data_IF_974486321551
#
_entry.id   IF_974486321551
#
_cell.length_a   1.000
_cell.length_b   1.000
_cell.length_c   1.000
_cell.angle_alpha   90.00
_cell.angle_beta   90.00
_cell.angle_gamma   90.00
#
_symmetry.space_group_name_H-M   'P 1'
#
loop_
_entity.id
_entity.type
_entity.pdbx_description
1 polymer ?
#
# COMPACT_ATOMS: atom_id res chain seq x y z
N UNK A 1 7.66 -14.00 9.31
CA UNK A 1 6.37 -14.04 10.41
C UNK A 1 5.82 -15.19 9.59
N UNK A 2 4.86 -15.61 10.17
CA UNK A 2 3.60 -16.67 9.04
C UNK A 2 3.20 -15.16 8.30
N UNK A 3 3.27 -16.06 6.55
CA UNK A 3 2.34 -15.11 5.45
C UNK A 3 1.33 -14.43 6.28
N UNK A 4 0.47 -15.11 6.95
CA UNK A 4 -0.98 -14.86 7.96
C UNK A 4 -0.86 -13.40 8.84
N UNK A 5 0.00 -13.16 9.12
CA UNK A 5 -0.29 -12.19 10.68
C UNK A 5 0.04 -10.65 10.16
N UNK A 6 -0.58 -9.94 10.62
CA UNK A 6 -1.16 -8.51 10.79
C UNK A 6 -0.14 -8.15 11.92
N UNK A 7 0.37 -7.18 12.03
CA UNK A 7 0.69 -6.60 12.64
C UNK A 7 0.06 -5.75 13.68
N UNK A 8 0.03 -5.26 14.81
CA UNK A 8 -0.88 -4.32 15.99
C UNK A 8 -1.07 -3.04 15.17
N UNK A 9 0.17 -2.21 14.35
CA UNK A 9 -0.27 -1.52 13.65
C UNK A 9 -1.02 -1.42 12.56
N UNK A 10 -1.08 -2.12 11.77
CA UNK A 10 -1.82 -2.52 10.38
C UNK A 10 -3.07 -3.04 10.74
N UNK A 11 -3.51 -4.03 11.91
CA UNK A 11 -4.81 -4.30 12.26
C UNK A 11 -5.26 -3.04 12.74
N UNK A 12 -4.67 -2.13 13.27
CA UNK A 12 -5.19 -0.75 13.79
C UNK A 12 -5.89 0.05 13.09
N UNK A 13 -4.94 0.40 11.82
CA UNK A 13 -5.33 0.90 10.21
C UNK A 13 -6.37 0.58 9.87
N UNK A 14 -6.52 -0.82 8.92
CA UNK A 14 -7.12 -1.28 8.94
C UNK A 14 -8.33 -1.69 9.58
N UNK A 15 -8.93 -1.89 10.69
CA UNK A 15 -9.98 -0.85 11.53
C UNK A 15 -10.52 0.19 11.08
N UNK A 16 -9.63 0.42 10.99
CA UNK A 16 -9.83 2.69 11.04
C UNK A 16 -10.68 2.81 10.04
N UNK A 17 -10.54 1.87 9.04
CA UNK A 17 -10.30 2.55 7.65
C UNK A 17 -11.84 1.71 7.18
N UNK A 18 -11.97 0.19 8.24
CA UNK A 18 -13.34 -0.36 7.83
C UNK A 18 -14.40 0.80 8.55
N UNK A 19 -13.90 0.84 9.64
CA UNK A 19 -14.97 1.96 10.23
C UNK A 19 -15.36 2.95 9.44
N UNK A 20 -14.52 3.97 8.67
CA UNK A 20 -15.03 4.45 8.34
C UNK A 20 -16.05 4.58 7.24
N UNK A 21 -15.99 2.87 6.13
CA UNK A 21 -17.29 2.77 5.22
C UNK A 21 -18.58 1.71 6.12
N UNK A 22 -17.95 1.17 7.09
CA UNK A 22 -19.10 0.79 7.43
C UNK A 22 -19.86 1.38 8.64
N UNK A 23 -20.99 2.80 8.42
CA UNK A 23 -21.36 3.28 8.99
C UNK A 23 -22.47 2.92 10.25
N UNK A 24 -23.19 2.35 9.55
CA UNK A 24 -24.17 1.44 10.19
C UNK A 24 -24.13 0.40 11.04
N UNK A 25 -22.64 -0.37 11.15
CA UNK A 25 -22.00 -1.25 11.93
C UNK A 25 -22.69 -2.69 11.64
N UNK A 26 -23.17 -3.07 10.59
CA UNK A 26 -23.71 -3.88 9.67
C UNK A 26 -22.64 -4.59 9.30
N UNK A 27 -21.70 -4.46 8.88
CA UNK A 27 -20.17 -4.65 7.88
C UNK A 27 -20.42 -3.71 6.12
N UNK A 28 -19.59 -4.43 5.78
CA UNK A 28 -19.28 -3.57 4.07
C UNK A 28 -20.08 -4.23 3.44
N UNK A 29 -20.92 -3.65 2.50
CA UNK A 29 -21.27 -4.40 1.55
C UNK A 29 -20.25 -4.42 0.27
N UNK A 30 -19.92 -5.73 -0.16
CA UNK A 30 -19.24 -6.20 -1.69
C UNK A 30 -18.83 -5.19 -2.49
N UNK A 31 -20.00 -4.66 -3.10
CA UNK A 31 -19.72 -3.27 -3.70
C UNK A 31 -18.29 -2.05 -3.63
N UNK A 32 -18.48 -1.93 -2.27
CA UNK A 32 -17.74 -0.98 -1.15
C UNK A 32 -16.22 -1.91 -1.16
N UNK A 33 -16.43 -2.94 -1.12
CA UNK A 33 -14.76 -3.89 -0.56
C UNK A 33 -13.44 -3.08 -1.02
N UNK A 34 -14.29 -2.76 -2.96
CA UNK A 34 -12.84 -2.80 -3.87
C UNK A 34 -12.49 -1.18 -3.51
N UNK A 35 -14.01 -0.36 -2.93
CA UNK A 35 -13.36 0.98 -2.44
C UNK A 35 -12.48 0.95 -1.00
N UNK A 36 -13.08 0.27 -0.50
CA UNK A 36 -11.91 -0.17 1.17
C UNK A 36 -10.50 -0.76 0.79
N UNK A 37 -10.58 -1.70 0.03
CA UNK A 37 -8.82 -2.33 -0.19
C UNK A 37 -7.89 -1.05 -1.08
N UNK A 38 -8.51 -0.15 -1.73
CA UNK A 38 -8.33 0.62 -2.69
C UNK A 38 -7.67 2.04 -1.33
N UNK A 39 -8.12 2.03 -0.65
CA UNK A 39 -8.04 2.95 0.79
C UNK A 39 -6.77 2.29 1.31
N UNK A 40 -6.43 1.38 1.48
CA UNK A 40 -5.56 0.63 2.11
C UNK A 40 -3.96 0.68 1.18
N UNK A 41 -4.59 0.98 -0.03
CA UNK A 41 -3.10 1.13 -1.09
C UNK A 41 -3.06 -0.22 -2.14
N UNK A 42 -4.10 -1.36 -1.54
CA UNK A 42 -4.54 -1.88 -2.33
C UNK A 42 -5.50 -2.41 -3.52
N UNK A 43 -4.43 -2.47 -4.78
CA UNK A 43 -4.97 -2.15 -6.14
C UNK A 43 -5.24 -3.48 -7.34
N UNK A 44 -6.48 -4.01 -7.10
CA UNK A 44 -6.39 -5.39 -7.54
C UNK A 44 -6.75 -5.57 -9.23
N UNK A 45 -5.94 -6.19 -9.90
CA UNK A 45 -6.65 -6.28 -11.32
C UNK A 45 -7.59 -6.91 -11.44
N UNK A 46 -7.98 -6.77 -12.99
CA UNK A 46 -9.50 -7.30 -12.93
C UNK A 46 -9.81 -8.82 -12.76
N UNK A 47 -9.16 -9.52 -12.89
CA UNK A 47 -9.03 -11.27 -12.85
C UNK A 47 -9.38 -11.06 -11.23
N UNK A 48 -8.96 -10.70 -10.23
CA UNK A 48 -8.49 -10.13 -8.67
C UNK A 48 -10.17 -9.57 -8.54
N UNK A 49 -10.54 -8.83 -8.80
CA UNK A 49 -11.45 -7.59 -8.48
C UNK A 49 -12.63 -8.77 -8.70
N UNK A 50 -12.85 -9.50 -9.61
CA UNK A 50 -14.03 -9.77 -10.13
C UNK A 50 -14.19 -11.22 -9.17
N UNK A 51 -12.97 -11.77 -8.37
CA UNK A 51 -13.13 -12.75 -7.88
C UNK A 51 -13.41 -12.03 -6.77
N UNK A 52 -12.93 -11.31 -6.15
CA UNK A 52 -13.31 -10.73 -4.64
C UNK A 52 -14.79 -10.29 -4.77
N UNK A 53 -15.25 -9.54 -5.90
CA UNK A 53 -16.38 -9.46 -5.84
C UNK A 53 -17.41 -10.54 -6.04
N UNK A 54 -17.26 -11.66 -6.61
CA UNK A 54 -18.13 -12.60 -6.90
C UNK A 54 -18.52 -13.81 -5.67
N UNK A 55 -16.74 -13.61 -4.43
CA UNK A 55 -17.31 -14.26 -3.34
C UNK A 55 -18.08 -13.25 -2.17
N UNK A 56 -18.07 -11.82 -2.16
CA UNK A 56 -18.79 -11.54 -1.30
C UNK A 56 -19.76 -10.82 -1.90
N UNK A 57 -19.96 -10.60 -2.87
CA UNK A 57 -21.44 -10.62 -3.24
C UNK A 57 -22.34 -11.41 -3.22
N UNK A 58 -22.05 -12.71 -2.86
CA UNK A 58 -22.72 -13.73 -2.51
C UNK A 58 -22.96 -14.27 -1.08
N UNK A 59 -21.97 -13.56 -0.18
CA UNK A 59 -21.84 -13.46 1.31
C UNK A 59 -22.72 -11.97 2.06
N UNK A 60 -23.16 -11.21 1.07
CA UNK A 60 -23.65 -9.70 1.68
C UNK A 60 -23.06 -9.11 2.31
N UNK A 61 -22.75 -8.64 3.61
CA UNK A 61 -22.17 -7.26 4.23
C UNK A 61 -20.56 -8.33 5.10
N UNK A 62 -20.06 -8.25 4.33
CA UNK A 62 -18.12 -8.57 5.46
C UNK A 62 -18.30 -7.70 6.30
N UNK A 63 -17.78 -8.59 7.19
CA UNK A 63 -17.99 -7.91 8.77
C UNK A 63 -16.22 -7.48 9.21
N UNK A 64 -15.79 -6.95 9.73
CA UNK A 64 -14.49 -6.59 10.01
C UNK A 64 -13.34 -7.95 10.70
N UNK A 65 -14.11 -9.39 11.05
CA UNK A 65 -13.17 -10.32 11.38
C UNK A 65 -12.93 -10.94 9.80
N UNK A 66 -14.08 -11.37 8.61
CA UNK A 66 -14.12 -12.00 7.22
C UNK A 66 -12.90 -10.94 6.59
N UNK A 67 -12.72 -9.34 6.64
CA UNK A 67 -12.21 -8.50 6.53
C UNK A 67 -10.81 -8.95 6.71
N UNK A 68 -10.34 -8.92 7.87
CA UNK A 68 -8.96 -9.50 8.87
C UNK A 68 -8.12 -10.73 7.61
N UNK A 69 -9.56 -11.80 7.58
CA UNK A 69 -9.24 -12.99 7.15
C UNK A 69 -8.28 -13.03 5.39
N UNK A 70 -9.46 -11.42 4.71
CA UNK A 70 -9.07 -11.02 3.43
C UNK A 70 -7.49 -10.42 3.73
N UNK A 71 -7.40 -9.86 4.33
CA UNK A 71 -6.46 -9.16 4.40
C UNK A 71 -4.89 -9.17 4.43
N UNK A 72 -4.87 -10.52 4.98
CA UNK A 72 -3.71 -11.48 5.70
C UNK A 72 -3.44 -12.45 4.27
N UNK A 73 -4.16 -12.13 2.77
CA UNK A 73 -3.72 -13.05 1.71
C UNK A 73 -3.35 -11.65 1.07
N UNK A 74 -3.63 -10.16 1.08
CA UNK A 74 -3.22 -9.42 -0.09
C UNK A 74 -2.30 -8.45 0.65
N UNK A 75 -2.16 -7.86 2.11
CA UNK A 75 -1.40 -6.96 3.20
C UNK A 75 -0.27 -7.21 3.92
N UNK A 76 0.79 -8.35 3.00
CA UNK A 76 1.55 -9.12 4.36
C UNK A 76 3.24 -8.36 3.80
N UNK A 77 4.00 -8.52 4.26
CA UNK A 77 5.40 -8.24 3.84
C UNK A 77 5.60 -8.49 2.72
N UNK A 78 5.57 -9.36 2.64
CA UNK A 78 6.51 -10.24 1.33
C UNK A 78 5.16 -9.67 -0.04
N UNK A 79 4.25 -9.34 0.42
CA UNK A 79 3.35 -8.86 -1.15
C UNK A 79 3.63 -6.97 -1.15
N UNK A 80 3.79 -6.39 -0.25
CA UNK A 80 3.90 -5.41 -0.39
C UNK A 80 5.32 -5.21 -0.61
N UNK A 81 6.42 -5.94 -0.66
CA UNK A 81 7.75 -5.88 -0.98
C UNK A 81 7.98 -5.97 -2.40
N UNK A 82 6.97 -7.18 -2.93
CA UNK A 82 6.64 -7.55 -4.09
C UNK A 82 6.24 -6.38 -5.38
N UNK A 83 5.36 -5.76 -4.54
CA UNK A 83 4.75 -4.69 -5.36
C UNK A 83 5.29 -2.99 -5.46
N UNK A 84 6.00 -3.14 -3.93
CA UNK A 84 7.02 -1.76 -4.19
C UNK A 84 8.35 -1.65 -5.07
N UNK A 85 8.72 -2.89 -5.36
CA UNK A 85 9.73 -3.49 -6.15
C UNK A 85 9.45 -3.34 -7.38
N UNK A 86 8.25 -3.93 -8.01
CA UNK A 86 7.98 -4.10 -9.42
C UNK A 86 7.34 -2.56 -9.77
N UNK A 87 6.95 -1.94 -8.80
CA UNK A 87 6.52 0.01 -9.22
C UNK A 87 8.09 0.87 -8.98
N UNK A 88 8.45 0.30 -8.38
CA UNK A 88 10.10 1.38 -8.39
C UNK A 88 10.94 0.96 -9.91
N UNK A 89 11.38 -0.25 -10.28
CA UNK A 89 11.54 -0.89 -11.00
C UNK A 89 11.06 -0.19 -12.46
N UNK A 90 9.32 0.13 -12.13
CA UNK A 90 8.50 0.82 -13.68
C UNK A 90 9.07 2.16 -13.88
N UNK A 91 9.96 2.74 -12.78
CA UNK A 91 10.23 4.51 -12.99
C UNK A 91 11.43 4.34 -13.36
N UNK A 92 12.22 2.91 -12.89
CA UNK A 92 13.98 3.32 -12.94
C UNK A 92 14.22 2.34 -14.40
N UNK A 93 15.71 2.74 -14.71
CA UNK A 93 15.86 2.32 -16.13
C UNK A 93 15.65 0.50 -16.11
N UNK A 94 15.92 -0.32 -17.53
CA UNK A 94 15.77 -1.48 -17.47
C UNK A 94 16.69 -2.29 -16.73
N UNK A 95 16.14 -3.01 -16.06
CA UNK A 95 17.06 -4.05 -14.71
C UNK A 95 18.10 -3.26 -13.79
N UNK A 96 17.89 -1.99 -13.16
CA UNK A 96 18.48 -1.33 -12.19
C UNK A 96 17.55 -1.50 -11.09
N UNK A 97 17.95 -1.43 -9.96
CA UNK A 97 17.82 -1.86 -8.35
C UNK A 97 18.05 -0.58 -7.87
N UNK A 98 17.79 0.13 -8.44
CA UNK A 98 17.97 1.76 -7.83
C UNK A 98 17.17 2.63 -8.17
N UNK A 99 16.83 3.66 -8.17
CA UNK A 99 15.99 4.72 -8.65
C UNK A 99 16.41 6.03 -8.58
N UNK A 100 17.02 6.98 -9.27
CA UNK A 100 17.24 8.41 -9.56
C UNK A 100 16.31 9.40 -8.61
N UNK A 101 17.63 10.02 -7.26
CA UNK A 101 16.83 10.77 -6.64
C UNK A 101 15.50 11.63 -7.23
N UNK A 102 16.22 12.40 -8.30
CA UNK A 102 15.21 13.51 -9.03
C UNK A 102 14.06 12.40 -9.47
N UNK A 103 14.12 11.86 -10.23
CA UNK A 103 12.81 10.89 -10.48
C UNK A 103 12.30 10.27 -9.37
N UNK A 104 12.34 9.79 -8.83
CA UNK A 104 11.73 9.38 -7.48
C UNK A 104 11.10 10.77 -6.91
N UNK A 105 11.96 11.31 -6.63
CA UNK A 105 11.34 13.12 -6.09
C UNK A 105 10.06 13.09 -6.94
N UNK A 106 10.19 13.16 -8.17
CA UNK A 106 8.73 13.58 -9.02
C UNK A 106 7.52 12.76 -8.67
N UNK A 107 8.29 11.08 -8.46
CA UNK A 107 7.36 10.09 -8.14
C UNK A 107 6.31 10.95 -7.04
N UNK A 108 6.70 11.05 -5.82
CA UNK A 108 6.87 11.29 -4.32
C UNK A 108 5.79 12.30 -4.67
N UNK A 109 6.27 13.76 -4.98
CA UNK A 109 5.07 15.06 -5.40
C UNK A 109 3.81 14.73 -6.34
N UNK A 110 3.83 13.32 -7.04
CA UNK A 110 2.57 13.21 -7.78
C UNK A 110 2.17 11.77 -7.14
N UNK A 111 2.66 11.08 -6.36
CA UNK A 111 1.48 10.24 -5.48
C UNK A 111 0.57 10.76 -4.33
N UNK A 112 -0.57 9.95 -4.44
CA UNK A 112 -2.13 10.71 -4.25
C UNK A 112 -2.89 11.91 -5.09
N UNK A 113 -3.83 11.48 -4.33
CA UNK A 113 -5.38 12.38 -5.10
C UNK A 113 -5.36 13.27 -4.33
N UNK A 114 -5.56 13.02 -2.25
CA UNK A 114 -6.21 13.78 -1.93
C UNK A 114 -5.00 14.47 -0.95
N UNK A 115 -3.99 14.08 -0.54
CA UNK A 115 -3.17 14.59 0.12
C UNK A 115 -1.79 14.39 -0.66
N UNK A 116 -1.28 15.72 -0.98
CA UNK A 116 0.07 16.09 -1.72
C UNK A 116 0.72 16.20 -1.06
N UNK A 117 2.20 15.70 -1.01
CA UNK A 117 3.19 16.54 -0.27
C UNK A 117 3.85 17.46 -1.20
N UNK A 118 4.57 18.50 -0.27
CA UNK A 118 4.69 19.69 -0.61
C UNK A 118 6.71 19.18 -1.09
N UNK A 119 6.96 20.00 -1.93
CA UNK A 119 8.52 19.90 -2.08
C UNK A 119 9.67 19.97 -0.86
N UNK A 120 9.05 20.93 -0.24
CA UNK A 120 9.82 21.20 0.89
C UNK A 120 9.70 19.35 1.91
N UNK A 121 9.03 19.21 2.05
CA UNK A 121 8.51 17.69 2.67
C UNK A 121 9.09 16.87 2.08
N UNK A 122 8.91 16.33 0.97
CA UNK A 122 9.71 15.58 0.15
C UNK A 122 11.07 15.57 0.13
N UNK A 123 12.02 16.72 -0.34
CA UNK A 123 13.03 17.30 0.20
C UNK A 123 14.07 16.78 1.71
N UNK A 124 12.87 17.36 2.73
CA UNK A 124 13.18 16.72 3.93
C UNK A 124 13.37 15.28 4.44
N UNK A 125 12.31 14.67 3.68
CA UNK A 125 12.28 13.02 3.53
C UNK A 125 12.96 12.78 3.20
N UNK A 126 13.41 12.63 1.61
CA UNK A 126 14.57 12.09 1.08
C UNK A 126 15.86 12.65 1.36
N UNK A 127 16.20 13.46 2.28
CA UNK A 127 17.48 14.18 2.76
C UNK A 127 17.71 13.45 4.43
N UNK A 128 16.35 13.43 5.30
CA UNK A 128 16.65 12.55 6.37
C UNK A 128 16.53 11.06 6.30
N UNK A 129 15.84 10.75 5.66
CA UNK A 129 15.83 9.47 5.37
C UNK A 129 17.36 8.71 4.66
N UNK A 130 17.16 8.79 3.06
CA UNK A 130 18.52 8.74 2.13
C UNK A 130 19.78 9.44 1.82
N UNK A 131 20.04 10.35 3.13
CA UNK A 131 21.21 11.50 2.58
C UNK A 131 21.07 11.90 0.76
N UNK A 132 19.94 12.71 0.61
CA UNK A 132 19.65 12.93 -0.82
C UNK A 132 20.71 14.42 -1.08
N UNK A 133 20.92 14.75 -0.25
CA UNK A 133 22.30 15.82 -0.75
C UNK A 133 23.67 15.20 -1.23
N UNK A 134 23.80 14.02 -1.10
CA UNK A 134 24.77 13.28 -1.20
C UNK A 134 24.48 12.25 -1.60
N UNK A 135 23.91 11.92 -1.89
CA UNK A 135 23.31 10.38 -2.61
C UNK A 135 22.48 10.74 -3.69
N UNK A 136 23.23 10.15 -5.16
CA UNK A 136 22.13 10.83 -6.38
C UNK A 136 20.92 9.94 -6.75
N UNK A 137 20.57 8.78 -5.79
CA UNK A 137 20.00 7.39 -6.23
C UNK A 137 19.81 6.68 -5.07
N UNK A 138 18.69 5.73 -4.99
CA UNK A 138 18.02 5.07 -3.77
C UNK A 138 17.95 3.80 -4.08
N UNK A 139 18.88 2.92 -3.23
CA UNK A 139 18.57 1.18 -3.71
C UNK A 139 17.02 1.29 -3.22
N UNK A 140 16.49 0.53 -3.96
CA UNK A 140 15.07 -0.73 -3.40
C UNK A 140 15.08 -0.86 -2.41
N UNK A 141 16.24 -1.64 -1.82
CA UNK A 141 16.19 -2.49 -0.95
C UNK A 141 16.17 -1.69 0.24
N UNK A 142 16.62 -0.58 0.30
CA UNK A 142 16.77 0.70 1.50
C UNK A 142 15.44 1.22 1.77
N UNK A 143 15.21 1.42 0.94
CA UNK A 143 14.03 1.97 0.88
C UNK A 143 12.49 1.35 1.25
N UNK A 144 12.63 -0.08 0.58
CA UNK A 144 11.38 -0.87 0.72
C UNK A 144 11.84 -1.45 2.64
N UNK A 145 13.12 -1.43 2.34
CA UNK A 145 13.42 -2.09 4.10
C UNK A 145 12.78 -0.73 5.38
N UNK A 146 13.14 0.39 4.92
CA UNK A 146 12.64 1.71 5.82
C UNK A 146 10.93 1.62 5.90
N UNK A 147 10.33 1.35 4.49
CA UNK A 147 9.35 1.28 4.58
C UNK A 147 8.09 -0.05 5.33
N UNK A 148 8.88 -1.14 5.02
CA UNK A 148 8.37 -2.26 5.81
C UNK A 148 8.90 -2.97 7.36
N UNK A 149 10.10 -1.84 8.04
CA UNK A 149 10.45 -1.67 9.09
C UNK A 149 9.24 -0.89 9.96
N UNK A 150 8.21 -1.52 10.59
CA UNK A 150 7.43 -0.92 11.75
C UNK A 150 8.01 -1.47 12.85
#
# INVERSE_FOLDING_TARGET
MSKYFLSKQRRAEIESIFKEYDTNKDGVSGEKLLYLLRSLGIYLNKTESEVILEDYKKNGNINLSEFFELMKQYYFDENIENLLYLSLQSYAQEKSKTINLNEFKNVLLTLGVGIKLTEEEVDAFLNVEFNGYKNKEISFDDFIYKILKE
#
